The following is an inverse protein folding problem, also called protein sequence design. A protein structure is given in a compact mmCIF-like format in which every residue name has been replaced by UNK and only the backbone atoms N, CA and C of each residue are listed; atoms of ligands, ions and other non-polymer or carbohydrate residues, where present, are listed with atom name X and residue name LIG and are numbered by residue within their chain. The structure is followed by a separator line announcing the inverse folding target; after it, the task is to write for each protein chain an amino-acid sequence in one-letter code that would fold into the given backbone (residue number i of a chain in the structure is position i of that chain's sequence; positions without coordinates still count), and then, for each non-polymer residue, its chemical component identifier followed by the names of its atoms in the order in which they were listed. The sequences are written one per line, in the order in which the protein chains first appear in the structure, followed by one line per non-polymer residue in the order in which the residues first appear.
data_IF_814925241968
#
_entry.id   IF_814925241968
#
_cell.length_a   1.000
_cell.length_b   1.000
_cell.length_c   1.000
_cell.angle_alpha   90.00
_cell.angle_beta   90.00
_cell.angle_gamma   90.00
#
_symmetry.space_group_name_H-M   'P 1'
#
loop_
_entity.id
_entity.type
_entity.pdbx_description
1 polymer ?
#
# COMPACT_ATOMS: atom_id res chain seq x y z
N UNK A 1 5.35 15.27 5.17
CA UNK A 1 5.84 13.73 4.62
C UNK A 1 4.96 12.93 4.34
N UNK A 2 5.58 12.59 3.11
CA UNK A 2 5.31 11.26 2.11
C UNK A 2 5.60 9.76 2.74
N UNK A 3 4.32 9.14 2.61
CA UNK A 3 4.71 7.71 3.46
C UNK A 3 4.41 7.10 2.40
N UNK A 4 5.14 5.99 2.13
CA UNK A 4 5.04 4.94 0.72
C UNK A 4 5.04 3.49 1.87
N UNK A 5 3.99 2.67 1.65
CA UNK A 5 4.19 1.65 1.99
C UNK A 5 3.43 0.23 0.80
N UNK A 6 4.39 -0.93 1.24
CA UNK A 6 4.69 -1.87 0.04
C UNK A 6 3.61 -2.79 0.47
N UNK A 7 3.01 -3.52 -0.13
CA UNK A 7 2.08 -4.40 -0.22
C UNK A 7 1.51 -5.27 -0.61
N UNK A 8 2.57 -6.56 0.00
CA UNK A 8 2.41 -7.77 -1.03
C UNK A 8 1.34 -9.02 -0.87
N UNK A 9 0.05 -9.10 -0.27
CA UNK A 9 -1.17 -10.13 -0.29
C UNK A 9 -1.16 -10.64 1.01
N UNK A 10 -0.09 -10.69 1.64
CA UNK A 10 -0.49 -11.75 3.08
C UNK A 10 -1.47 -10.72 4.04
N UNK A 11 -1.46 -11.52 5.04
CA UNK A 11 -2.76 -10.83 6.12
C UNK A 11 -1.90 -10.08 7.14
N UNK A 12 -0.19 -10.18 6.93
CA UNK A 12 0.44 -9.21 7.31
C UNK A 12 0.17 -7.70 6.84
N UNK A 13 0.22 -7.81 5.30
CA UNK A 13 0.00 -6.35 4.24
C UNK A 13 -1.30 -5.72 4.81
N UNK A 14 -2.34 -6.69 5.62
CA UNK A 14 -3.71 -5.50 5.32
C UNK A 14 -3.11 -5.18 7.07
N UNK A 15 -2.60 -6.45 8.25
CA UNK A 15 -2.47 -5.83 9.77
C UNK A 15 -1.58 -4.20 8.98
N UNK A 16 -0.55 -3.95 8.61
CA UNK A 16 0.50 -2.62 7.51
C UNK A 16 0.00 -1.72 7.64
N UNK A 17 -1.45 -1.91 6.55
CA UNK A 17 -2.04 -0.91 6.04
C UNK A 17 -2.83 -0.51 7.12
N UNK A 18 -3.90 -1.31 7.97
CA UNK A 18 -4.36 -0.33 8.76
C UNK A 18 -3.76 0.57 9.91
N UNK A 19 -2.28 -0.01 10.26
CA UNK A 19 -1.35 0.75 11.52
C UNK A 19 -0.96 2.51 10.51
N UNK A 20 -0.52 2.01 9.62
CA UNK A 20 -0.12 3.14 8.88
C UNK A 20 -1.28 3.98 8.15
N UNK A 21 -2.32 3.41 8.09
CA UNK A 21 -3.53 4.64 7.80
C UNK A 21 -3.83 4.90 9.39
N UNK A 22 -3.79 4.70 10.35
CA UNK A 22 -4.06 5.37 11.74
C UNK A 22 -3.21 6.04 11.91
N UNK A 23 -1.82 5.66 11.59
CA UNK A 23 -1.10 6.78 12.50
C UNK A 23 -0.83 7.88 11.15
N UNK A 24 -0.67 7.40 10.02
CA UNK A 24 -0.86 8.82 8.67
C UNK A 24 -1.76 9.71 8.80
N UNK A 25 -3.17 9.48 9.75
CA UNK A 25 -4.06 10.40 10.30
C UNK A 25 -3.69 11.20 11.12
N UNK A 26 -2.70 10.64 12.47
CA UNK A 26 -3.05 11.39 13.42
C UNK A 26 -1.79 12.60 13.24
N UNK A 27 -1.05 12.30 12.30
CA UNK A 27 0.49 12.70 11.60
C UNK A 27 -0.30 14.21 10.87
N UNK A 28 -1.15 13.67 9.74
CA UNK A 28 -1.61 14.44 8.77
C UNK A 28 -0.73 14.22 7.62
N UNK A 29 0.40 12.93 7.85
CA UNK A 29 1.37 13.08 6.27
C UNK A 29 0.16 12.50 5.42
N UNK A 30 0.69 12.79 4.12
CA UNK A 30 0.39 12.09 2.52
C UNK A 30 0.63 10.89 2.83
N UNK A 31 -0.36 9.34 1.78
CA UNK A 31 -0.35 8.30 2.36
C UNK A 31 -0.41 7.92 0.60
N UNK A 32 0.85 7.14 0.37
CA UNK A 32 1.17 6.42 -1.31
C UNK A 32 0.96 4.97 -0.65
N UNK A 33 0.06 3.94 -1.13
CA UNK A 33 -0.38 2.95 -1.28
C UNK A 33 0.62 2.03 -2.23
N UNK A 34 1.60 1.12 -2.39
CA UNK A 34 1.93 0.61 -3.77
C UNK A 34 1.67 -1.45 -3.10
N UNK A 35 0.81 -1.47 -4.14
CA UNK A 35 0.42 -3.13 -4.19
C UNK A 35 0.92 -3.57 -5.22
N UNK A 36 2.24 -4.62 -4.63
CA UNK A 36 3.42 -5.27 -5.31
C UNK A 36 2.90 -6.71 -5.71
N UNK A 37 3.14 -7.32 -6.85
CA UNK A 37 3.03 -8.73 -7.49
C UNK A 37 3.94 -9.35 -6.54
N UNK A 38 3.07 -10.69 -5.71
CA UNK A 38 4.03 -11.99 -4.92
C UNK A 38 2.82 -12.69 -5.30
N UNK A 39 3.82 -13.91 -6.54
CA UNK A 39 2.95 -14.89 -6.89
C UNK A 39 2.86 -15.88 -5.51
N UNK A 40 3.16 -16.12 -4.91
CA UNK A 40 3.53 -16.97 -3.29
C UNK A 40 2.74 -16.53 -2.29
N UNK A 41 1.68 -15.26 -2.59
CA UNK A 41 0.96 -14.42 -1.04
C UNK A 41 -0.22 -15.31 -1.84
N UNK A 42 -1.10 -15.17 -0.16
CA UNK A 42 -2.16 -15.74 -0.34
C UNK A 42 -3.59 -14.80 -1.00
N UNK A 43 -3.12 -13.39 -1.51
CA UNK A 43 -4.05 -12.89 -2.03
C UNK A 43 -2.87 -12.43 -3.46
N UNK A 44 -4.25 -12.61 -4.76
CA UNK A 44 -3.52 -11.81 -6.05
C UNK A 44 -3.22 -10.43 -5.92
N UNK A 45 -2.27 -9.72 -6.88
CA UNK A 45 -2.12 -8.56 -6.89
C UNK A 45 -3.83 -7.25 -6.95
N UNK A 46 -4.67 -7.82 -7.60
CA UNK A 46 -5.79 -7.30 -8.02
C UNK A 46 -6.34 -7.42 -6.66
N UNK A 47 -6.40 -8.65 -5.98
CA UNK A 47 -7.62 -8.80 -4.71
C UNK A 47 -7.40 -7.75 -3.81
N UNK A 48 -5.44 -7.83 -3.49
CA UNK A 48 -4.55 -7.06 -2.60
C UNK A 48 -5.15 -5.73 -2.82
N UNK A 49 -5.09 -5.12 -4.15
CA UNK A 49 -5.46 -3.77 -4.59
C UNK A 49 -6.91 -3.12 -4.01
N UNK A 50 -8.34 -4.50 -4.17
CA UNK A 50 -9.11 -3.85 -4.32
C UNK A 50 -9.48 -4.26 -2.34
N UNK A 51 -8.75 -4.97 -1.86
CA UNK A 51 -9.25 -4.83 -0.15
C UNK A 51 -8.01 -3.98 0.32
N UNK A 52 -7.39 -3.49 -0.61
CA UNK A 52 -6.78 -2.07 0.42
C UNK A 52 -7.21 -0.47 -0.17
N UNK A 53 -8.28 -0.62 -1.31
CA UNK A 53 -9.24 0.69 -1.63
C UNK A 53 -10.18 0.79 -0.53
N UNK A 54 -10.78 -0.93 -0.23
CA UNK A 54 -12.36 -0.45 0.43
C UNK A 54 -11.22 0.12 1.86
N UNK A 55 -10.25 -0.37 2.57
CA UNK A 55 -9.84 -0.52 3.83
C UNK A 55 -10.18 1.81 3.79
N UNK A 56 -9.18 2.15 2.99
CA UNK A 56 -9.02 3.76 2.86
C UNK A 56 -9.82 4.41 2.46
N UNK A 57 -11.47 3.94 1.89
CA UNK A 57 -12.46 4.20 1.18
C UNK A 57 -13.05 4.24 3.13
N UNK A 58 -13.34 3.00 3.98
CA UNK A 58 -14.15 2.93 4.73
C UNK A 58 -13.50 3.85 6.23
N UNK A 59 -11.76 4.30 6.21
CA UNK A 59 -11.53 5.18 6.78
C UNK A 59 -11.66 6.27 6.33
N UNK A 60 -12.15 6.69 5.45
CA UNK A 60 -12.23 7.82 5.45
C UNK A 60 -10.56 8.77 4.75
N UNK A 61 -9.33 8.09 4.06
CA UNK A 61 -8.36 8.62 3.54
C UNK A 61 -8.13 8.58 2.44
N UNK A 62 -7.56 9.55 1.72
CA UNK A 62 -6.73 9.93 0.42
C UNK A 62 -5.90 9.71 0.36
N UNK A 63 -6.11 8.79 0.03
CA UNK A 63 -4.66 8.38 -0.30
C UNK A 63 -3.95 7.73 -2.31
N UNK A 64 -3.25 7.57 -2.12
CA UNK A 64 -2.52 7.23 -3.77
C UNK A 64 -2.00 5.65 -3.90
N UNK A 65 -2.84 5.25 -4.82
CA UNK A 65 -3.43 3.68 -4.70
C UNK A 65 -2.91 3.19 -5.88
N UNK A 66 -1.59 2.57 -6.07
CA UNK A 66 -1.08 2.39 -7.16
C UNK A 66 -0.49 0.62 -7.07
N UNK A 67 -0.48 -0.10 -8.18
CA UNK A 67 0.21 -1.32 -8.67
C UNK A 67 1.07 -1.15 -9.02
N UNK A 68 2.41 -1.81 -9.01
CA UNK A 68 3.71 -2.12 -8.83
C UNK A 68 4.16 -3.42 -9.47
N UNK A 69 4.87 -3.17 -10.50
CA UNK A 69 5.22 -4.28 -10.89
C UNK A 69 6.95 -4.70 -11.25
N UNK A 70 7.20 -6.28 -11.53
CA UNK A 70 8.07 -6.01 -11.12
C UNK A 70 9.01 -7.07 -9.59
N UNK A 71 10.50 -6.12 -9.68
CA UNK A 71 10.90 -6.95 -8.46
C UNK A 71 10.47 -6.12 -7.15
N UNK A 72 9.88 -6.57 -5.85
CA UNK A 72 9.16 -5.51 -5.10
C UNK A 72 10.10 -4.49 -4.15
N UNK A 73 11.15 -4.80 -4.00
CA UNK A 73 11.92 -3.69 -3.65
C UNK A 73 12.69 -2.61 -4.40
N UNK A 74 12.96 -2.92 -5.52
CA UNK A 74 13.81 -2.18 -6.96
C UNK A 74 12.11 -1.12 -7.25
N UNK A 75 11.30 -2.09 -7.35
CA UNK A 75 9.77 -1.24 -7.81
C UNK A 75 9.58 -0.11 -6.63
N UNK A 76 9.49 -0.24 -5.14
CA UNK A 76 9.29 0.70 -4.25
C UNK A 76 10.54 2.06 -4.38
N UNK A 77 11.72 1.71 -4.60
CA UNK A 77 12.64 2.41 -4.50
C UNK A 77 12.20 3.34 -5.80
N UNK A 78 12.32 2.70 -7.29
CA UNK A 78 12.14 3.21 -8.17
C UNK A 78 10.63 4.13 -8.23
N UNK A 79 9.81 3.98 -7.36
CA UNK A 79 8.90 5.15 -7.28
C UNK A 79 8.90 5.66 -6.43
N UNK A 80 9.52 5.64 -5.29
CA UNK A 80 9.95 7.05 -4.23
C UNK A 80 11.07 7.62 -4.69
N UNK A 81 12.05 7.47 -5.78
CA UNK A 81 12.87 8.54 -6.28
C UNK A 81 12.08 9.42 -7.51
N UNK A 82 11.07 8.95 -7.39
CA UNK A 82 9.88 9.75 -8.97
C UNK A 82 8.70 10.64 -8.72
N UNK A 83 8.47 10.66 -7.33
CA UNK A 83 7.45 11.47 -6.83
C UNK A 83 8.22 12.30 -6.25
#
# INVERSE_FOLDING_TARGET
MNVLVGLGGSDESIKTLQQTIERTQDVGDDLTVAVLEKPESKRSQDEMYEEADSLLSEAGVDADLVRLEGDPGSALVDHAEQG
#
